data_IF_378703583855
#
_entry.id   IF_378703583855
#
_cell.length_a   1.000
_cell.length_b   1.000
_cell.length_c   1.000
_cell.angle_alpha   90.00
_cell.angle_beta   90.00
_cell.angle_gamma   90.00
#
_symmetry.space_group_name_H-M   'P 1'
#
loop_
_entity.id
_entity.type
_entity.pdbx_description
1 polymer ?
#
# COMPACT_ATOMS: atom_id res chain seq x y z
N UNK A 1 6.53 -1.34 -36.94
CA UNK A 1 6.98 -2.54 -35.80
C UNK A 1 5.67 -3.54 -35.20
N UNK A 2 5.44 -4.89 -35.68
CA UNK A 2 4.24 -4.90 -35.07
C UNK A 2 4.88 -5.71 -33.32
N UNK A 3 4.16 -5.76 -32.59
CA UNK A 3 4.81 -6.09 -31.21
C UNK A 3 3.84 -7.82 -30.98
N UNK A 4 4.36 -8.40 -30.70
CA UNK A 4 3.98 -10.54 -30.59
C UNK A 4 4.07 -10.46 -29.41
N UNK A 5 2.32 -11.03 -28.80
CA UNK A 5 2.91 -11.71 -27.21
C UNK A 5 2.80 -12.68 -27.65
N UNK A 6 3.55 -13.42 -26.85
CA UNK A 6 3.49 -15.27 -26.72
C UNK A 6 2.58 -15.54 -25.14
N UNK A 7 1.07 -16.22 -25.29
CA UNK A 7 0.89 -16.56 -23.93
C UNK A 7 1.97 -18.43 -23.50
N UNK A 8 2.37 -18.42 -22.15
CA UNK A 8 2.45 -19.69 -22.06
C UNK A 8 1.63 -20.45 -22.27
N UNK A 9 2.26 -22.29 -22.72
CA UNK A 9 1.21 -23.04 -23.19
C UNK A 9 0.28 -23.67 -21.87
N UNK A 10 0.90 -23.49 -20.59
CA UNK A 10 0.18 -24.08 -19.40
C UNK A 10 -0.70 -23.56 -19.07
N UNK A 11 -0.81 -21.71 -19.35
CA UNK A 11 -1.90 -20.94 -19.18
C UNK A 11 -2.79 -20.97 -20.67
N UNK A 12 -2.54 -21.28 -21.36
CA UNK A 12 -3.47 -21.94 -22.72
C UNK A 12 -4.38 -22.75 -22.44
N UNK A 13 -3.66 -24.20 -21.57
CA UNK A 13 -4.31 -25.14 -21.95
C UNK A 13 -5.08 -25.22 -20.58
N UNK A 14 -5.07 -24.50 -19.34
CA UNK A 14 -6.06 -24.69 -18.16
C UNK A 14 -6.91 -23.29 -18.71
N UNK A 15 -6.69 -22.44 -19.67
CA UNK A 15 -7.75 -21.90 -19.97
C UNK A 15 -8.58 -22.39 -20.77
N UNK A 16 -8.50 -23.25 -21.45
CA UNK A 16 -9.45 -23.89 -22.15
C UNK A 16 -9.95 -25.11 -21.83
N UNK A 17 -9.23 -25.74 -20.83
CA UNK A 17 -9.79 -26.73 -19.53
C UNK A 17 -11.36 -25.97 -18.86
N UNK A 18 -11.19 -25.07 -18.44
CA UNK A 18 -12.15 -24.13 -18.20
C UNK A 18 -13.06 -23.83 -18.68
N UNK A 19 -13.10 -23.10 -20.09
CA UNK A 19 -13.91 -23.24 -21.16
C UNK A 19 -14.79 -24.47 -21.14
N UNK A 20 -13.63 -25.42 -21.65
CA UNK A 20 -14.60 -27.14 -21.81
C UNK A 20 -15.73 -27.05 -20.97
N UNK A 21 -14.77 -26.88 -19.32
CA UNK A 21 -15.60 -27.64 -18.33
C UNK A 21 -16.93 -26.62 -17.88
N UNK A 22 -16.80 -25.17 -17.90
CA UNK A 22 -17.99 -24.57 -17.40
C UNK A 22 -18.20 -23.30 -18.04
N UNK A 23 -17.83 -22.73 -19.40
CA UNK A 23 -17.80 -22.36 -20.55
C UNK A 23 -17.77 -20.96 -20.30
N UNK A 24 -16.64 -20.74 -19.29
CA UNK A 24 -16.38 -19.38 -18.85
C UNK A 24 -14.68 -19.45 -17.85
N UNK A 25 -13.84 -18.63 -17.88
CA UNK A 25 -12.47 -18.58 -17.24
C UNK A 25 -12.56 -17.75 -16.31
N UNK A 26 -12.66 -18.53 -14.61
CA UNK A 26 -12.80 -18.13 -13.48
C UNK A 26 -11.18 -17.77 -13.16
N UNK A 27 -10.93 -16.60 -12.80
CA UNK A 27 -9.56 -15.77 -12.09
C UNK A 27 -10.09 -15.03 -10.61
N UNK A 28 -9.20 -16.25 -9.70
CA UNK A 28 -8.98 -15.55 -8.35
C UNK A 28 -8.56 -14.00 -8.34
N UNK A 29 -9.30 -13.50 -7.46
CA UNK A 29 -9.22 -12.08 -7.15
C UNK A 29 -8.44 -11.84 -5.70
N UNK A 30 -8.54 -11.14 -4.68
CA UNK A 30 -8.25 -10.75 -3.28
C UNK A 30 -8.25 -9.60 -2.96
N UNK A 31 -8.52 -8.67 -4.23
CA UNK A 31 -8.91 -7.19 -3.78
C UNK A 31 -7.54 -6.56 -2.88
N UNK A 32 -6.93 -5.97 -3.94
CA UNK A 32 -5.21 -5.38 -3.52
C UNK A 32 -5.07 -4.48 -4.93
N UNK A 33 -4.57 -3.24 -4.86
CA UNK A 33 -3.75 -2.45 -5.76
C UNK A 33 -2.46 -2.69 -5.30
N UNK A 34 -1.30 -2.83 -6.16
CA UNK A 34 -0.48 -2.96 -6.12
C UNK A 34 0.28 -1.76 -6.79
N UNK A 35 1.66 -1.77 -6.22
CA UNK A 35 2.81 -1.37 -6.90
C UNK A 35 4.50 -2.25 -6.76
N UNK A 36 5.26 -1.32 -7.24
CA UNK A 36 6.55 -1.74 -7.27
C UNK A 36 7.16 -1.23 -5.93
N UNK A 37 8.10 -2.30 -5.91
CA UNK A 37 8.90 -1.98 -4.60
C UNK A 37 10.73 -1.55 -4.86
N UNK A 38 10.48 -0.34 -4.67
CA UNK A 38 11.95 0.06 -4.67
C UNK A 38 13.22 -0.16 -3.68
N UNK A 39 14.31 -0.18 -4.43
CA UNK A 39 15.11 -0.66 -3.69
C UNK A 39 15.41 0.32 -2.68
N UNK A 40 15.46 1.42 -2.69
CA UNK A 40 15.24 2.86 -1.53
C UNK A 40 14.03 2.87 -0.62
N UNK A 41 13.09 2.01 -0.76
CA UNK A 41 11.76 2.08 0.37
C UNK A 41 12.18 0.69 0.65
N UNK A 42 12.96 -0.81 0.13
CA UNK A 42 12.90 -2.09 0.89
C UNK A 42 13.78 -1.97 1.54
N UNK A 43 15.14 -0.54 1.95
CA UNK A 43 16.34 -0.77 2.68
C UNK A 43 15.61 0.26 3.69
N UNK A 44 15.03 1.48 3.55
CA UNK A 44 14.29 2.06 4.58
C UNK A 44 13.53 1.50 5.67
N UNK A 45 12.35 0.24 4.88
CA UNK A 45 11.39 -0.51 5.98
C UNK A 45 11.88 -1.55 6.49
N UNK A 46 13.73 -1.70 6.42
CA UNK A 46 14.09 -2.90 6.61
C UNK A 46 13.83 -4.25 6.11
N UNK A 47 13.13 -4.37 4.72
CA UNK A 47 12.92 -6.08 4.54
C UNK A 47 14.33 -5.86 3.41
N UNK A 48 15.11 -5.14 3.21
CA UNK A 48 17.08 -5.50 2.95
C UNK A 48 16.81 -5.93 0.88
N UNK A 49 15.78 -6.54 0.45
CA UNK A 49 15.74 -6.54 -0.96
C UNK A 49 14.79 -5.96 -1.98
N UNK A 50 14.55 -5.10 -2.71
CA UNK A 50 13.42 -4.91 -3.18
C UNK A 50 12.80 -5.93 -4.02
N UNK A 51 11.77 -6.89 -3.17
CA UNK A 51 11.33 -7.58 -3.80
C UNK A 51 9.73 -7.74 -3.10
N UNK A 52 9.07 -8.60 -3.59
CA UNK A 52 7.67 -8.19 -3.70
C UNK A 52 6.34 -7.54 -4.05
N UNK A 53 5.44 -7.30 -3.46
CA UNK A 53 4.44 -6.44 -4.40
C UNK A 53 4.01 -5.58 -3.23
N UNK A 54 4.13 -3.99 -3.27
CA UNK A 54 3.30 -2.90 -2.43
C UNK A 54 2.07 -3.12 -2.61
N UNK A 55 1.44 -3.23 -1.36
CA UNK A 55 0.09 -2.87 -1.35
C UNK A 55 -0.55 -1.16 -1.16
N UNK A 56 -0.83 -0.62 -2.44
CA UNK A 56 -0.89 0.88 -2.68
C UNK A 56 -2.24 1.27 -1.93
N UNK A 57 -3.23 -0.04 -2.17
CA UNK A 57 -4.51 0.19 -1.97
C UNK A 57 -5.46 -0.81 -1.86
N UNK A 58 -6.42 -1.42 -0.50
CA UNK A 58 -7.52 -2.59 -0.79
C UNK A 58 -8.66 -2.51 -0.75
N UNK A 59 -9.47 -2.66 -1.37
CA UNK A 59 -10.94 -2.43 -1.49
C UNK A 59 -12.00 -2.95 -0.55
N UNK A 60 -12.52 -2.36 0.35
CA UNK A 60 -13.20 -2.59 1.00
C UNK A 60 -14.25 -3.58 1.15
N UNK A 61 -14.38 -4.59 2.14
CA UNK A 61 -14.91 -5.56 1.63
C UNK A 61 -14.42 -6.54 1.19
N UNK A 62 -13.02 -6.83 0.66
CA UNK A 62 -12.50 -7.59 -0.36
C UNK A 62 -12.00 -8.60 0.36
N UNK A 63 -11.70 -9.96 -0.10
CA UNK A 63 -10.87 -11.10 0.48
C UNK A 63 -9.78 -10.63 1.65
N UNK A 64 -9.15 -9.42 1.05
CA UNK A 64 -7.25 -8.86 1.69
C UNK A 64 -8.10 -7.96 2.96
N UNK A 65 -9.21 -7.41 2.63
CA UNK A 65 -9.65 -6.48 3.86
C UNK A 65 -10.05 -7.27 4.97
N UNK A 66 -10.83 -8.44 4.60
CA UNK A 66 -10.96 -9.28 5.91
C UNK A 66 -10.09 -9.83 6.10
N UNK A 67 -9.01 -10.51 5.27
CA UNK A 67 -7.62 -10.82 5.92
C UNK A 67 -6.87 -9.87 6.69
N UNK A 68 -7.09 -8.86 6.71
CA UNK A 68 -6.64 -8.31 7.33
C UNK A 68 -5.35 -7.05 6.76
N UNK A 69 -5.42 -7.41 5.54
CA UNK A 69 -4.53 -6.60 4.87
C UNK A 69 -4.25 -5.41 4.81
N UNK A 70 -3.16 -4.38 4.72
CA UNK A 70 -3.55 -2.74 4.82
C UNK A 70 -2.79 -2.36 3.51
N UNK A 71 -3.19 -1.24 3.31
CA UNK A 71 -2.10 -0.50 2.59
C UNK A 71 -1.19 -0.02 3.03
N UNK A 72 -0.18 -0.06 2.09
CA UNK A 72 1.56 -0.07 3.13
C UNK A 72 2.61 -1.80 3.37
N UNK A 73 1.69 -2.74 3.22
CA UNK A 73 2.05 -3.96 3.63
C UNK A 73 3.32 -4.06 1.91
N UNK A 74 3.71 -4.91 2.45
CA UNK A 74 4.79 -5.80 0.92
C UNK A 74 4.31 -7.12 0.83
N UNK A 75 3.73 -7.77 0.12
CA UNK A 75 3.31 -8.95 -0.05
C UNK A 75 4.40 -9.89 -0.67
N UNK A 76 5.28 -10.80 0.26
CA UNK A 76 6.80 -11.25 -0.21
C UNK A 76 6.32 -12.62 -0.53
N UNK A 77 4.78 -13.17 0.06
CA UNK A 77 5.03 -14.50 -0.52
C UNK A 77 3.80 -15.02 -0.41
N UNK A 78 2.89 -16.26 -1.31
CA UNK A 78 1.60 -16.17 -1.35
C UNK A 78 1.84 -18.03 -1.65
N UNK A 79 0.56 -18.45 -0.73
CA UNK A 79 1.06 -19.89 -0.30
C UNK A 79 2.97 -20.46 -0.71
N UNK A 80 3.25 -19.77 0.36
CA UNK A 80 4.70 -19.80 0.28
C UNK A 80 5.58 -19.80 -0.61
N UNK A 81 5.06 -19.43 -2.13
CA UNK A 81 5.95 -19.37 -3.27
C UNK A 81 6.45 -18.05 -3.29
N UNK A 82 7.89 -17.69 -3.63
CA UNK A 82 8.15 -15.92 -3.12
C UNK A 82 7.63 -15.18 -4.32
N UNK A 83 7.33 -13.91 -3.74
CA UNK A 83 6.89 -12.76 -4.88
C UNK A 83 8.05 -12.26 -5.14
N UNK A 84 8.95 -12.17 -6.37
CA UNK A 84 10.03 -11.18 -6.47
C UNK A 84 9.82 -10.27 -7.22
N UNK A 85 8.86 -9.98 -8.29
CA UNK A 85 8.09 -8.93 -9.24
C UNK A 85 7.22 -8.83 -8.75
N UNK A 86 6.10 -7.74 -8.85
CA UNK A 86 4.74 -6.85 -8.77
C UNK A 86 4.42 -8.01 -9.82
N UNK A 87 4.78 -8.38 -10.49
CA UNK A 87 3.49 -9.47 -11.76
C UNK A 87 3.76 -10.37 -11.09
N UNK A 88 4.28 -11.21 -10.19
CA UNK A 88 3.82 -12.55 -9.97
C UNK A 88 2.91 -12.79 -8.55
N UNK A 89 2.29 -12.25 -8.11
CA UNK A 89 1.34 -11.58 -7.18
C UNK A 89 -0.47 -12.02 -8.22
N UNK A 90 -0.52 -11.26 -8.75
CA UNK A 90 -1.86 -11.14 -10.19
C UNK A 90 -1.79 -12.58 -10.48
N UNK A 91 -0.43 -13.17 -10.99
CA UNK A 91 -0.31 -14.30 -11.95
C UNK A 91 -0.80 -15.72 -10.65
N UNK A 92 -0.05 -15.79 -9.68
CA UNK A 92 -0.46 -16.92 -8.54
C UNK A 92 -1.64 -16.79 -8.37
N UNK A 93 -2.56 -15.53 -7.92
CA UNK A 93 -3.76 -15.29 -7.40
C UNK A 93 -5.02 -15.50 -8.89
N UNK A 94 -4.38 -15.13 -9.73
CA UNK A 94 -5.01 -15.65 -10.86
C UNK A 94 -5.43 -17.18 -10.74
N UNK A 95 -4.15 -17.66 -10.56
CA UNK A 95 -4.27 -19.37 -11.03
C UNK A 95 -4.90 -20.34 -9.75
N UNK A 96 -5.02 -19.32 -8.73
CA UNK A 96 -5.79 -19.75 -7.66
C UNK A 96 -7.44 -19.64 -7.37
N UNK A 97 -7.86 -21.25 -7.54
CA UNK A 97 -9.40 -21.30 -7.78
C UNK A 97 -10.02 -20.26 -6.33
N UNK A 98 -10.94 -19.68 -7.02
CA UNK A 98 -12.05 -19.04 -6.21
C UNK A 98 -12.69 -19.90 -5.27
N UNK A 99 -12.86 -19.49 -4.03
CA UNK A 99 -13.84 -20.05 -3.04
C UNK A 99 -12.44 -20.84 -1.95
N UNK A 100 -10.77 -21.19 -2.59
CA UNK A 100 -9.91 -21.56 -1.69
C UNK A 100 -9.23 -20.72 -0.76
N UNK A 101 -8.75 -21.10 0.54
CA UNK A 101 -8.09 -20.55 1.26
C UNK A 101 -6.62 -20.83 1.04
N UNK A 102 -6.11 -19.51 1.06
CA UNK A 102 -4.62 -19.18 0.67
C UNK A 102 -3.90 -18.56 1.94
N UNK A 103 -2.73 -18.38 1.93
CA UNK A 103 -1.77 -17.95 3.05
C UNK A 103 -0.66 -16.76 1.93
N UNK A 104 -0.74 -15.55 2.58
CA UNK A 104 -0.10 -14.56 2.18
C UNK A 104 0.79 -13.83 3.31
N UNK A 105 2.28 -14.19 2.99
CA UNK A 105 2.96 -13.33 4.13
C UNK A 105 3.09 -11.77 3.29
N UNK A 106 2.79 -11.04 4.44
CA UNK A 106 3.03 -9.70 4.22
C UNK A 106 4.31 -8.78 5.11
N UNK A 107 5.01 -8.15 4.58
CA UNK A 107 6.23 -7.52 5.81
C UNK A 107 5.44 -6.05 6.03
N UNK A 108 5.36 -5.56 7.13
CA UNK A 108 4.13 -4.87 8.05
C UNK A 108 5.75 -4.32 8.68
N UNK A 109 5.78 -3.03 8.52
CA UNK A 109 6.31 -1.94 9.82
C UNK A 109 8.38 -3.14 10.34
N UNK A 110 8.84 -3.15 9.71
CA UNK A 110 9.75 -3.57 9.32
C UNK A 110 9.67 -5.60 10.14
N UNK A 111 8.40 -6.13 10.55
CA UNK A 111 8.10 -7.68 10.76
C UNK A 111 7.14 -8.26 9.61
N UNK A 112 7.43 -9.60 9.40
CA UNK A 112 6.53 -10.31 8.53
C UNK A 112 5.18 -11.23 9.47
N UNK A 113 4.10 -10.92 8.81
CA UNK A 113 2.94 -11.62 9.16
C UNK A 113 2.45 -13.04 8.05
N UNK A 114 2.01 -13.80 8.70
CA UNK A 114 0.99 -14.75 7.66
C UNK A 114 -0.27 -14.22 7.93
N UNK A 115 -1.13 -14.06 6.60
CA UNK A 115 -2.69 -14.22 7.24
C UNK A 115 -3.29 -15.22 6.31
N UNK A 116 -4.22 -15.51 6.47
CA UNK A 116 -4.88 -16.37 5.99
C UNK A 116 -5.88 -15.64 5.18
N UNK A 117 -6.21 -15.57 4.07
CA UNK A 117 -6.95 -14.99 2.82
C UNK A 117 -8.18 -16.54 1.93
N UNK A 118 -9.51 -15.91 1.82
CA UNK A 118 -9.89 -17.01 1.03
C UNK A 118 -10.19 -16.26 -0.72
N UNK A 119 -9.74 -16.92 -1.33
CA UNK A 119 -9.62 -15.91 -3.03
C UNK A 119 -11.22 -15.57 -3.21
N UNK A 120 -11.56 -14.68 -3.66
CA UNK A 120 -12.83 -14.45 -4.20
C UNK A 120 -12.75 -14.48 -6.35
N UNK A 121 -13.72 -14.72 -6.79
CA UNK A 121 -13.87 -14.66 -8.12
C UNK A 121 -14.03 -13.04 -8.28
N UNK A 122 -13.35 -12.45 -9.82
CA UNK A 122 -13.47 -11.47 -10.13
C UNK A 122 -15.13 -11.37 -11.08
N UNK A 123 -15.52 -10.25 -10.25
CA UNK A 123 -16.92 -9.73 -10.82
C UNK A 123 -16.75 -8.78 -11.76
N UNK A 124 -17.37 -8.36 -12.77
CA UNK A 124 -17.03 -7.09 -13.57
C UNK A 124 -17.66 -6.29 -12.82
N UNK A 125 -16.36 -4.68 -12.59
CA UNK A 125 -16.73 -4.19 -12.00
C UNK A 125 -18.02 -3.24 -11.99
N UNK A 126 -18.08 -2.40 -10.55
CA UNK A 126 -19.01 -1.99 -10.31
C UNK A 126 -17.80 -0.06 -10.10
N UNK A 127 -18.31 0.93 -10.42
CA UNK A 127 -17.53 2.18 -10.83
C UNK A 127 -17.31 2.87 -9.40
N UNK A 128 -16.57 3.11 -8.80
CA UNK A 128 -16.06 4.28 -7.61
C UNK A 128 -16.66 5.06 -7.53
N UNK A 129 -17.19 5.69 -6.69
CA UNK A 129 -17.65 7.05 -6.20
C UNK A 129 -16.60 8.23 -5.82
N UNK A 130 -16.31 9.16 -6.28
CA UNK A 130 -15.56 10.39 -5.81
C UNK A 130 -16.08 11.24 -4.78
N UNK A 131 -15.60 11.38 -3.93
CA UNK A 131 -15.88 12.58 -2.52
C UNK A 131 -15.31 13.69 -2.45
N UNK A 132 -15.56 14.75 -2.55
CA UNK A 132 -15.04 15.88 -2.43
C UNK A 132 -14.31 17.02 -0.69
N UNK A 133 -13.47 17.52 -1.28
CA UNK A 133 -12.48 18.50 -0.18
C UNK A 133 -13.41 19.51 1.04
N UNK A 134 -12.77 19.69 2.05
CA UNK A 134 -13.19 20.84 2.92
C UNK A 134 -11.92 20.72 4.37
N UNK A 135 -11.22 22.17 4.08
CA UNK A 135 -10.26 22.58 4.91
C UNK A 135 -10.35 23.18 6.10
N UNK A 136 -9.78 22.76 7.06
CA UNK A 136 -9.26 23.64 8.45
C UNK A 136 -7.72 24.22 8.54
N UNK A 137 -7.41 25.25 8.58
CA UNK A 137 -6.02 25.50 8.76
C UNK A 137 -4.91 25.30 10.30
N UNK A 138 -4.04 25.31 9.60
CA UNK A 138 -2.51 24.25 10.74
C UNK A 138 -2.02 25.22 11.59
N UNK A 139 -1.48 24.55 12.74
CA UNK A 139 -0.64 25.45 13.78
C UNK A 139 0.78 24.43 13.86
N UNK A 140 1.58 24.84 13.08
CA UNK A 140 2.96 23.42 12.64
C UNK A 140 4.22 23.66 14.19
N UNK A 141 4.30 21.99 14.14
CA UNK A 141 5.44 21.73 15.45
C UNK A 141 7.18 22.39 14.87
N UNK A 142 7.95 22.37 15.57
CA UNK A 142 9.50 22.94 15.15
C UNK A 142 10.27 21.72 14.71
N UNK A 143 9.66 20.71 14.96
CA UNK A 143 10.25 19.26 14.45
C UNK A 143 9.90 19.02 13.01
N UNK A 144 8.51 19.00 12.84
CA UNK A 144 8.24 19.02 11.51
C UNK A 144 8.09 20.14 10.67
N UNK A 145 8.97 21.35 11.12
CA UNK A 145 9.39 22.35 10.50
C UNK A 145 10.97 22.43 9.59
N UNK A 146 11.57 21.42 10.67
CA UNK A 146 12.94 20.90 10.63
C UNK A 146 13.23 20.32 8.96
N UNK A 147 12.01 19.96 8.68
CA UNK A 147 11.59 18.44 7.47
C UNK A 147 11.00 19.38 6.51
N UNK A 148 10.23 20.07 6.33
CA UNK A 148 9.67 21.66 5.60
C UNK A 148 8.39 20.89 5.55
N UNK A 149 7.68 19.99 6.94
CA UNK A 149 6.16 19.41 6.96
C UNK A 149 5.49 20.59 7.81
N UNK A 150 4.04 20.89 7.52
CA UNK A 150 3.23 20.96 8.52
C UNK A 150 1.95 20.19 8.64
N UNK A 151 1.94 19.88 9.51
CA UNK A 151 0.78 18.74 9.44
C UNK A 151 -0.89 18.93 10.98
N UNK A 152 -1.87 18.27 10.49
CA UNK A 152 -2.83 18.69 11.18
C UNK A 152 -3.45 17.67 11.50
N UNK A 153 -4.44 17.46 12.34
CA UNK A 153 -5.37 15.91 12.73
C UNK A 153 -6.05 15.72 12.30
N UNK A 154 -6.16 14.41 11.61
CA UNK A 154 -7.54 13.49 10.98
C UNK A 154 -9.02 14.21 11.37
N UNK A 155 -9.86 14.82 11.03
CA UNK A 155 -11.45 15.04 11.77
C UNK A 155 -11.49 13.38 11.66
N UNK A 156 -12.57 13.32 13.21
CA UNK A 156 -13.31 12.00 13.27
C UNK A 156 -14.27 11.67 12.05
N UNK A 157 -15.20 12.72 11.16
CA UNK A 157 -15.68 12.21 9.70
C UNK A 157 -14.49 11.60 8.98
N UNK A 158 -13.68 12.38 8.93
CA UNK A 158 -12.72 11.93 7.93
C UNK A 158 -11.86 10.50 8.17
N UNK A 159 -11.34 10.24 9.31
CA UNK A 159 -11.49 9.10 9.72
C UNK A 159 -12.26 7.79 9.48
N UNK A 160 -13.77 7.94 9.74
CA UNK A 160 -14.70 7.13 9.12
C UNK A 160 -14.80 7.23 7.77
N UNK A 161 -14.48 8.42 6.96
CA UNK A 161 -14.86 8.25 5.46
C UNK A 161 -13.85 7.53 4.87
N UNK A 162 -12.78 7.54 5.53
CA UNK A 162 -11.51 6.84 4.92
C UNK A 162 -11.23 5.97 5.72
N UNK A 163 -11.86 5.04 6.63
CA UNK A 163 -11.84 3.97 7.29
C UNK A 163 -10.29 3.96 7.67
N UNK A 164 -9.65 5.20 8.16
CA UNK A 164 -8.42 4.90 9.13
C UNK A 164 -8.57 5.14 10.56
N UNK A 165 -7.86 4.23 11.08
CA UNK A 165 -7.57 3.95 13.01
C UNK A 165 -7.18 5.32 13.14
N UNK A 166 -6.07 6.24 12.30
CA UNK A 166 -5.53 7.62 13.00
C UNK A 166 -4.40 7.88 11.56
N UNK A 167 -4.04 8.87 11.65
CA UNK A 167 -3.15 9.51 10.92
C UNK A 167 -3.36 10.72 11.14
N UNK A 168 -2.28 11.83 10.41
CA UNK A 168 -1.99 13.51 10.06
C UNK A 168 -2.25 13.80 8.56
N UNK A 169 -2.60 15.22 8.63
CA UNK A 169 -3.13 15.24 7.10
C UNK A 169 -2.04 16.62 7.05
N UNK A 170 -1.41 16.69 5.91
CA UNK A 170 -0.25 17.42 5.09
C UNK A 170 -0.84 18.73 4.79
N UNK A 171 -0.59 19.86 5.57
CA UNK A 171 -1.28 20.93 5.30
C UNK A 171 -0.06 21.80 4.64
N UNK A 172 0.88 21.63 4.61
CA UNK A 172 2.36 22.24 4.00
C UNK A 172 3.06 21.16 3.92
N UNK A 173 3.76 21.34 2.50
CA UNK A 173 5.38 20.51 2.53
C UNK A 173 5.71 21.52 1.48
N UNK A 174 7.01 21.55 2.23
CA UNK A 174 8.16 22.43 1.57
C UNK A 174 9.43 21.97 1.48
N UNK A 175 10.48 22.07 1.37
CA UNK A 175 12.05 22.04 1.12
C UNK A 175 11.97 20.22 1.02
N UNK A 176 12.58 19.54 1.80
CA UNK A 176 12.57 17.89 2.01
C UNK A 176 11.64 17.32 1.43
N UNK A 177 10.43 17.28 2.26
CA UNK A 177 9.71 17.04 2.12
C UNK A 177 8.65 16.91 0.56
N UNK A 178 8.71 18.10 0.28
CA UNK A 178 8.25 17.98 -1.14
C UNK A 178 9.15 17.63 -1.86
N UNK A 179 10.73 17.48 -2.15
CA UNK A 179 11.11 16.71 -2.63
C UNK A 179 11.22 15.43 -2.61
N UNK A 180 10.75 14.65 -1.41
CA UNK A 180 10.24 13.53 -1.44
C UNK A 180 8.96 13.05 -2.19
N UNK A 181 7.85 14.18 -2.23
CA UNK A 181 6.80 13.98 -3.34
C UNK A 181 5.29 14.19 -2.51
N UNK A 182 5.98 14.42 -1.29
CA UNK A 182 4.69 14.86 -0.29
C UNK A 182 3.47 16.50 -0.86
N UNK A 183 2.58 15.83 -0.52
CA UNK A 183 1.89 17.54 -0.95
C UNK A 183 0.95 17.72 0.11
N UNK A 184 0.04 18.78 0.34
CA UNK A 184 -0.81 19.48 0.31
C UNK A 184 -2.46 18.26 0.61
N UNK A 185 -2.96 18.00 1.47
CA UNK A 185 -3.61 17.08 1.10
C UNK A 185 -3.56 15.29 2.00
N UNK A 186 -2.01 15.40 1.53
CA UNK A 186 -1.52 13.62 1.89
C UNK A 186 -1.97 13.03 3.21
N UNK A 187 -1.92 12.02 3.64
CA UNK A 187 -2.57 11.60 4.57
C UNK A 187 -1.29 10.85 5.30
N UNK A 188 -0.56 11.25 6.26
CA UNK A 188 0.49 10.33 6.66
C UNK A 188 -0.11 9.60 7.92
N UNK A 189 0.49 7.93 7.64
CA UNK A 189 -0.08 6.78 8.21
C UNK A 189 1.05 6.03 9.37
N UNK A 190 2.26 6.51 8.68
CA UNK A 190 3.49 5.94 9.80
C UNK A 190 4.70 6.74 9.11
N UNK A 191 5.64 6.87 10.12
CA UNK A 191 6.85 7.43 9.74
C UNK A 191 8.09 7.13 10.62
N UNK A 192 9.07 6.58 10.02
CA UNK A 192 9.90 5.71 10.17
C UNK A 192 9.80 4.45 10.60
N UNK A 193 8.75 3.53 10.60
CA UNK A 193 8.22 2.03 10.56
C UNK A 193 6.88 2.51 11.51
N UNK A 194 7.16 3.63 12.24
CA UNK A 194 6.13 3.95 13.47
C UNK A 194 4.84 4.80 13.16
N UNK A 195 3.44 3.65 13.68
CA UNK A 195 2.44 4.22 13.03
C UNK A 195 2.01 5.27 13.46
N UNK A 196 1.55 6.46 13.41
CA UNK A 196 1.24 8.04 14.23
C UNK A 196 -0.44 7.70 13.94
N UNK A 197 -0.90 7.87 14.89
CA UNK A 197 -2.50 8.32 15.42
C UNK A 197 -3.32 9.32 15.29
N UNK A 198 -2.18 10.43 15.67
CA UNK A 198 -2.68 11.78 15.60
C UNK A 198 -0.90 13.09 15.60
N UNK A 199 -1.45 14.07 15.64
CA UNK A 199 0.08 14.77 15.61
C UNK A 199 0.83 14.67 16.36
N UNK A 200 0.75 14.99 17.93
CA UNK A 200 1.59 14.52 19.03
C UNK A 200 2.07 12.91 18.60
N UNK A 201 1.82 12.03 18.13
CA UNK A 201 2.43 11.06 18.37
C UNK A 201 3.35 10.65 16.93
N UNK A 202 3.12 12.06 15.84
CA UNK A 202 3.85 12.30 15.18
C UNK A 202 4.90 13.12 15.13
N UNK A 203 4.86 14.18 15.94
CA UNK A 203 5.89 14.98 16.69
C UNK A 203 7.38 14.14 17.58
N UNK A 204 6.39 13.04 18.31
CA UNK A 204 7.29 12.32 18.78
C UNK A 204 8.03 11.20 18.34
N UNK A 205 7.64 10.42 16.84
CA UNK A 205 8.35 9.89 16.07
C UNK A 205 9.68 10.47 15.58
N UNK A 206 8.84 11.79 15.17
CA UNK A 206 9.87 12.43 13.82
C UNK A 206 10.82 13.11 15.16
N UNK A 207 10.90 13.83 16.38
CA UNK A 207 11.95 14.02 17.03
C UNK A 207 12.74 12.32 17.27
N UNK A 208 12.72 11.24 17.43
CA UNK A 208 13.32 10.32 17.64
C UNK A 208 14.33 9.90 16.13
N UNK A 209 13.56 10.40 15.39
CA UNK A 209 14.15 9.91 14.21
C UNK A 209 15.17 10.14 13.70
N UNK A 210 16.45 9.26 13.57
CA UNK A 210 17.72 9.81 12.97
C UNK A 210 17.89 10.58 11.87
N UNK A 211 18.38 12.05 11.99
CA UNK A 211 18.17 12.62 11.28
C UNK A 211 19.28 12.72 10.20
N UNK A 212 20.60 11.31 10.29
CA UNK A 212 21.75 10.85 9.63
C UNK A 212 21.06 9.97 8.74
N UNK A 213 19.93 10.04 8.84
CA UNK A 213 19.24 8.72 7.88
C UNK A 213 18.08 8.86 6.85
N UNK A 214 17.74 8.69 5.85
CA UNK A 214 16.83 8.75 5.11
C UNK A 214 15.10 8.44 6.20
N UNK A 215 14.19 9.15 6.37
CA UNK A 215 13.43 8.84 6.90
C UNK A 215 11.81 8.49 6.07
N UNK A 216 11.40 7.15 6.08
CA UNK A 216 11.00 6.48 5.33
C UNK A 216 8.94 7.07 6.12
N UNK A 217 8.15 7.52 5.01
CA UNK A 217 6.84 7.99 5.28
C UNK A 217 6.13 7.05 4.10
N UNK A 218 5.09 6.64 4.90
CA UNK A 218 4.10 6.21 4.82
C UNK A 218 2.92 7.18 4.77
N UNK A 219 1.81 7.36 3.66
CA UNK A 219 1.58 8.29 3.04
C UNK A 219 0.06 7.80 2.26
N UNK A 220 -0.72 8.08 2.38
CA UNK A 220 -2.18 7.83 1.60
C UNK A 220 -2.44 9.42 1.03
N UNK A 221 -2.51 9.09 -0.52
CA UNK A 221 -3.27 10.33 -1.57
C UNK A 221 -4.22 9.90 -2.23
N UNK A 222 -5.74 10.31 -1.59
CA UNK A 222 -6.62 10.16 -2.33
C UNK A 222 -7.27 8.27 -2.05
N UNK A 223 -7.18 7.55 -3.16
CA UNK A 223 -7.26 5.73 -2.32
C UNK A 223 -5.67 4.90 -2.16
N UNK A 224 -4.96 5.45 -3.06
CA UNK A 224 -3.49 5.19 -3.32
C UNK A 224 -2.52 5.58 -1.97
N UNK A 225 -1.82 4.63 -1.22
CA UNK A 225 -0.95 4.32 -0.20
C UNK A 225 0.34 4.54 -0.75
N UNK A 226 1.57 5.11 -0.53
CA UNK A 226 2.80 5.32 -1.29
C UNK A 226 3.93 5.36 -0.45
N UNK A 227 4.78 5.39 -0.25
CA UNK A 227 5.93 5.86 0.53
C UNK A 227 6.90 6.73 -0.31
N UNK A 228 7.65 7.58 0.89
CA UNK A 228 8.45 9.12 0.15
C UNK A 228 9.20 8.57 1.29
N UNK A 229 10.74 9.04 0.92
CA UNK A 229 11.51 9.25 1.61
C UNK A 229 12.34 10.16 1.95
N UNK A 230 11.98 11.04 3.02
CA UNK A 230 12.76 12.51 3.33
C UNK A 230 14.13 12.09 3.79
N UNK A 231 14.85 12.55 3.03
CA UNK A 231 16.27 13.00 3.10
C UNK A 231 16.48 14.26 4.08
N UNK A 232 16.60 13.91 5.56
CA UNK A 232 16.89 15.56 6.30
C UNK A 232 18.40 16.43 5.00
N UNK A 233 17.96 17.74 4.79
CA UNK A 233 19.13 18.26 4.39
C UNK A 233 20.40 18.52 5.27
N UNK A 234 21.45 18.27 4.16
CA UNK A 234 22.94 18.72 5.37
C UNK A 234 22.55 20.09 5.19
#
# INVERSE_FOLDING_TARGET
MGISFAIPMDEAIRVSEQLRASGRVTRGRIGVQIGQVTKDVAESIGLGKAQGALVTGVEAGSPADKAGVEAGDIITRFDGKPIEKVADLPRLVGNTKPGNRSSVTVFRRGASRDLAITIAEIEPDKPATKVAEREEKPKASAAAQQIGLSVTELTDAQKKELKLKGGVVVATATDAAARAGLREGDIILSVANTEVAGVKEFESVLSKADKSKSINVLYRRGEWAQYALIRPGR
#
